data_IF_863116681783
#
_entry.id   IF_863116681783
#
_cell.length_a   1.000
_cell.length_b   1.000
_cell.length_c   1.000
_cell.angle_alpha   90.00
_cell.angle_beta   90.00
_cell.angle_gamma   90.00
#
_symmetry.space_group_name_H-M   'P 1'
#
loop_
_entity.id
_entity.type
_entity.pdbx_description
1 polymer ?
#
# COMPACT_ATOMS: atom_id res chain seq x y z
N UNK A 1 -10.63 -16.92 -3.56
CA UNK A 1 -9.57 -15.92 -4.59
C UNK A 1 -10.00 -14.94 -4.83
N UNK A 2 -9.57 -13.66 -4.65
CA UNK A 2 -9.69 -12.28 -4.96
C UNK A 2 -9.94 -12.48 -6.69
N UNK A 3 -11.30 -12.06 -6.83
CA UNK A 3 -11.61 -11.41 -8.64
C UNK A 3 -10.80 -10.22 -9.08
N UNK A 4 -9.79 -10.46 -9.65
CA UNK A 4 -8.83 -9.80 -10.26
C UNK A 4 -9.75 -9.15 -11.44
N UNK A 5 -10.57 -8.56 -12.08
CA UNK A 5 -10.88 -8.22 -13.47
C UNK A 5 -9.61 -7.73 -14.24
N UNK A 6 -8.91 -8.90 -14.66
CA UNK A 6 -7.97 -8.32 -16.03
C UNK A 6 -6.73 -7.30 -15.91
N UNK A 7 -6.76 -6.51 -15.10
CA UNK A 7 -5.93 -5.38 -14.65
C UNK A 7 -5.24 -5.82 -12.98
N UNK A 8 -3.53 -6.45 -13.14
CA UNK A 8 -2.99 -6.25 -11.94
C UNK A 8 -3.57 -5.02 -10.81
N UNK A 9 -3.35 -6.02 -9.56
CA UNK A 9 -4.64 -5.16 -8.72
C UNK A 9 -3.36 -4.05 -8.21
N UNK A 10 -4.31 -2.72 -8.18
CA UNK A 10 -3.04 -1.59 -8.00
C UNK A 10 -3.00 -1.82 -6.37
N UNK A 11 -1.62 -1.40 -6.18
CA UNK A 11 -0.96 -1.44 -4.60
C UNK A 11 -2.22 -0.80 -3.26
N UNK A 12 -2.95 0.30 -4.22
CA UNK A 12 -4.30 0.29 -2.61
C UNK A 12 -5.14 -0.40 -2.32
N UNK A 13 -5.61 -1.02 -3.70
CA UNK A 13 -6.62 -1.98 -3.75
C UNK A 13 -5.76 -3.31 -2.66
N UNK A 14 -4.32 -4.06 -2.82
CA UNK A 14 -4.05 -4.36 -2.20
C UNK A 14 -4.50 -4.21 -0.40
N UNK A 15 -3.45 -3.17 -0.23
CA UNK A 15 -3.87 -2.37 1.00
C UNK A 15 -5.27 -2.53 1.80
N UNK A 16 -6.38 -1.69 1.28
CA UNK A 16 -7.91 -1.62 1.18
C UNK A 16 -8.21 -3.42 1.67
N UNK A 17 -7.51 -3.99 0.53
CA UNK A 17 -8.29 -5.53 1.17
C UNK A 17 -7.88 -6.17 2.35
N UNK A 18 -6.61 -6.16 2.56
CA UNK A 18 -5.64 -6.30 4.16
C UNK A 18 -6.18 -5.54 5.19
N UNK A 19 -6.34 -4.74 5.19
CA UNK A 19 -7.41 -3.64 6.21
C UNK A 19 -8.64 -3.91 6.47
N UNK A 20 -9.14 -4.73 5.46
CA UNK A 20 -10.87 -5.06 5.55
C UNK A 20 -10.88 -6.63 6.29
N UNK A 21 -9.71 -7.39 5.90
CA UNK A 21 -9.97 -8.64 6.22
C UNK A 21 -9.22 -8.76 7.96
N UNK A 22 -8.49 -7.13 8.00
CA UNK A 22 -8.02 -7.38 9.34
C UNK A 22 -8.50 -6.02 10.44
N UNK A 23 -9.46 -6.24 10.69
CA UNK A 23 -9.94 -4.95 11.26
C UNK A 23 -9.86 -4.45 12.07
N UNK A 24 -9.41 -4.88 13.05
CA UNK A 24 -7.93 -4.67 14.18
C UNK A 24 -6.93 -4.04 13.86
N UNK A 25 -6.15 -3.56 12.65
CA UNK A 25 -5.31 -3.63 12.58
C UNK A 25 -4.75 -2.29 12.72
N UNK A 26 -3.62 -2.12 13.35
CA UNK A 26 -3.03 -0.24 13.77
C UNK A 26 -1.82 -0.53 12.37
N UNK A 27 -1.81 0.85 12.95
CA UNK A 27 -0.72 1.38 11.96
C UNK A 27 0.62 0.48 11.95
N UNK A 28 1.55 0.58 12.68
CA UNK A 28 2.12 -0.82 12.87
C UNK A 28 2.23 -1.59 12.33
N UNK A 29 1.90 -2.20 12.46
CA UNK A 29 0.92 -3.40 12.08
C UNK A 29 0.52 -3.76 10.69
N UNK A 30 0.53 -2.67 10.37
CA UNK A 30 -0.05 -2.35 8.24
C UNK A 30 1.70 -2.22 7.89
N UNK A 31 2.32 -0.98 8.55
CA UNK A 31 3.83 -0.65 8.15
C UNK A 31 4.83 -2.01 7.96
N UNK A 32 4.37 -2.96 9.33
CA UNK A 32 5.49 -4.47 9.33
C UNK A 32 4.63 -5.36 8.00
N UNK A 33 3.39 -5.44 7.47
CA UNK A 33 2.85 -5.99 6.46
C UNK A 33 3.65 -5.44 5.31
N UNK A 34 3.40 -3.73 5.17
CA UNK A 34 4.00 -3.49 3.78
C UNK A 34 5.30 -2.46 4.19
N UNK A 35 6.39 -2.66 4.62
CA UNK A 35 7.46 -2.72 4.94
C UNK A 35 8.03 -1.19 3.56
N UNK A 36 8.75 0.14 4.35
CA UNK A 36 8.92 0.59 3.54
C UNK A 36 10.29 0.39 2.43
N UNK A 37 10.61 -1.04 2.69
CA UNK A 37 11.78 -1.57 1.87
C UNK A 37 11.35 -2.10 0.89
N UNK A 38 10.16 -2.26 0.50
CA UNK A 38 8.93 -3.06 -0.78
C UNK A 38 9.05 -1.44 -1.63
N UNK A 39 9.43 -0.34 -1.56
CA UNK A 39 8.97 1.06 -2.23
C UNK A 39 10.15 0.91 -2.68
N UNK A 40 10.16 1.72 -3.95
CA UNK A 40 11.61 2.30 -4.46
C UNK A 40 12.65 3.08 -3.42
N UNK A 41 13.70 2.92 -4.16
CA UNK A 41 14.80 3.18 -3.25
C UNK A 41 14.73 4.47 -3.36
N UNK A 42 15.08 5.46 -2.31
CA UNK A 42 15.04 7.05 -2.25
C UNK A 42 14.10 7.62 -1.27
N UNK A 43 12.61 6.98 -1.90
CA UNK A 43 11.44 7.45 -1.29
C UNK A 43 10.92 6.44 -0.45
N UNK A 44 11.12 5.11 -0.24
CA UNK A 44 11.34 4.47 0.37
C UNK A 44 10.40 4.19 1.33
N UNK A 45 8.87 4.68 0.86
CA UNK A 45 7.79 4.78 1.80
C UNK A 45 6.22 3.91 0.90
N UNK A 46 5.59 3.20 1.36
CA UNK A 46 4.22 2.10 1.21
C UNK A 46 3.29 2.95 1.63
N UNK A 47 3.53 3.17 3.10
CA UNK A 47 2.24 3.72 3.58
C UNK A 47 2.70 4.47 4.49
N UNK A 48 2.06 5.74 5.11
CA UNK A 48 2.25 6.75 6.04
C UNK A 48 1.03 7.11 6.68
N UNK A 49 1.12 7.71 8.14
CA UNK A 49 0.20 8.14 8.72
C UNK A 49 -0.24 9.67 7.68
N UNK A 50 -1.18 10.04 7.85
CA UNK A 50 -1.80 11.53 7.03
C UNK A 50 -1.30 12.35 7.11
N UNK A 51 -1.28 12.57 8.74
CA UNK A 51 -0.72 13.68 9.69
C UNK A 51 1.10 13.68 9.26
N UNK A 52 1.62 12.86 8.64
CA UNK A 52 3.14 12.83 8.95
C UNK A 52 3.65 13.11 7.68
N UNK A 53 2.45 13.30 6.71
CA UNK A 53 2.75 13.32 4.94
C UNK A 53 3.29 15.19 4.65
N UNK A 54 4.75 15.09 4.69
CA UNK A 54 4.85 16.89 4.13
C UNK A 54 4.83 16.85 3.15
N UNK A 55 4.51 18.60 3.10
CA UNK A 55 3.69 19.08 2.19
C UNK A 55 4.57 19.10 0.80
N UNK A 56 5.58 19.26 0.68
CA UNK A 56 6.55 18.47 -0.69
C UNK A 56 6.36 17.14 -1.37
N UNK A 57 6.08 16.23 -0.08
CA UNK A 57 5.55 15.15 -0.69
C UNK A 57 4.03 15.17 -1.35
N UNK A 58 3.27 15.81 -0.66
CA UNK A 58 1.80 16.59 -1.32
C UNK A 58 2.02 16.88 -3.13
N UNK A 59 3.67 17.65 -2.79
CA UNK A 59 3.19 19.06 -4.09
C UNK A 59 3.51 17.87 -5.19
N UNK A 60 4.69 16.86 -5.08
CA UNK A 60 5.29 15.72 -5.24
C UNK A 60 4.29 14.43 -5.50
N UNK A 61 2.86 14.89 -5.53
CA UNK A 61 1.93 13.56 -5.78
C UNK A 61 2.32 12.41 -5.50
N UNK A 62 3.66 11.79 -3.94
CA UNK A 62 3.72 10.78 -4.16
C UNK A 62 2.55 9.89 -3.06
N UNK A 63 1.98 10.67 -2.79
CA UNK A 63 0.43 9.26 -1.85
C UNK A 63 -0.87 9.85 -2.94
N UNK A 64 -1.66 8.86 -2.47
CA UNK A 64 -3.04 9.16 -2.95
C UNK A 64 -3.83 10.00 -1.45
N UNK A 65 -4.36 10.92 -2.48
CA UNK A 65 -5.44 11.97 -1.58
C UNK A 65 -6.38 11.32 -1.15
N UNK A 66 -6.56 9.90 -1.07
CA UNK A 66 -7.82 9.32 -0.66
C UNK A 66 -7.23 8.31 0.19
N UNK A 67 -7.22 8.66 2.13
CA UNK A 67 -6.45 8.17 2.60
C UNK A 67 -7.32 6.75 2.97
N UNK A 68 -6.85 5.77 3.04
CA UNK A 68 -7.49 4.42 4.18
C UNK A 68 -7.55 5.02 5.62
N UNK A 69 -8.61 4.62 6.12
CA UNK A 69 -9.28 4.72 7.51
C UNK A 69 -9.06 3.57 8.63
N UNK A 70 -8.46 3.51 9.30
CA UNK A 70 -8.40 2.17 10.37
C UNK A 70 -9.91 2.31 11.14
N UNK A 71 -9.70 1.46 11.99
CA UNK A 71 -10.48 0.99 12.60
C UNK A 71 -10.48 1.69 13.98
N UNK A 72 -9.48 2.53 14.74
CA UNK A 72 -9.56 3.89 15.52
C UNK A 72 -9.88 5.15 14.86
N UNK A 73 -9.77 5.00 13.70
CA UNK A 73 -10.24 6.35 12.84
C UNK A 73 -8.72 7.02 12.53
N UNK A 74 -7.65 6.50 12.57
CA UNK A 74 -6.29 6.58 11.88
C UNK A 74 -6.70 6.50 10.52
N UNK A 75 -5.77 7.76 9.86
CA UNK A 75 -6.00 7.88 8.35
C UNK A 75 -4.27 7.90 7.68
N UNK A 76 -4.33 7.01 6.68
CA UNK A 76 -3.11 6.42 6.21
C UNK A 76 -2.86 6.48 5.15
N UNK A 77 -1.69 7.59 4.41
CA UNK A 77 -1.88 7.68 2.94
C UNK A 77 -0.89 6.75 2.23
N UNK A 78 -1.57 6.17 0.87
CA UNK A 78 -0.91 5.41 0.33
C UNK A 78 -0.26 5.89 -0.81
N UNK A 79 1.52 5.31 -1.15
CA UNK A 79 1.74 6.01 -2.12
C UNK A 79 1.32 5.84 -3.76
N UNK A 80 1.99 6.73 -4.32
CA UNK A 80 1.20 6.23 -5.61
C UNK A 80 2.61 6.13 -6.81
N UNK A 81 3.43 6.16 -6.12
CA UNK A 81 4.95 5.95 -7.08
C UNK A 81 5.65 4.48 -6.61
N UNK A 82 5.23 4.30 -7.97
CA UNK A 82 5.13 2.82 -8.25
C UNK A 82 6.01 2.74 -9.79
N UNK A 83 7.41 1.96 -9.94
CA UNK A 83 7.95 1.71 -10.83
C UNK A 83 8.00 0.10 -10.58
N UNK A 84 7.86 -0.54 -12.50
CA UNK A 84 7.40 -1.89 -12.87
C UNK A 84 8.29 -2.56 -12.07
N UNK A 85 9.54 -2.28 -11.85
CA UNK A 85 10.61 -2.99 -11.36
C UNK A 85 10.41 -2.82 -9.22
N UNK A 86 10.03 -1.99 -8.88
CA UNK A 86 9.62 -1.72 -7.67
C UNK A 86 8.37 -2.64 -7.11
N UNK A 87 7.12 -2.53 -8.29
CA UNK A 87 6.02 -3.44 -7.58
C UNK A 87 5.91 -4.73 -7.51
N UNK A 88 7.33 -5.33 -8.11
CA UNK A 88 7.45 -6.85 -8.15
C UNK A 88 7.93 -7.56 -6.19
N UNK A 89 8.35 -6.28 -6.10
CA UNK A 89 8.68 -6.46 -4.43
C UNK A 89 7.17 -6.28 -3.68
N UNK A 90 6.76 -5.27 -4.01
CA UNK A 90 5.26 -5.31 -3.05
C UNK A 90 4.47 -6.80 -3.34
N UNK A 91 4.52 -6.68 -4.86
CA UNK A 91 3.54 -8.34 -5.42
C UNK A 91 4.17 -9.36 -4.25
N UNK A 92 5.20 -9.73 -4.06
CA UNK A 92 6.07 -10.71 -3.44
C UNK A 92 5.69 -10.91 -2.50
N UNK A 93 5.95 -9.26 -1.37
CA UNK A 93 5.05 -8.99 -0.13
C UNK A 93 4.02 -9.80 0.37
N UNK A 94 2.89 -8.91 -0.83
CA UNK A 94 1.52 -9.23 -0.87
C UNK A 94 0.96 -10.79 -0.87
N UNK A 95 1.76 -11.31 -2.10
CA UNK A 95 1.64 -12.89 -1.79
C UNK A 95 1.96 -13.70 -0.24
N UNK A 96 3.59 -13.54 -0.06
CA UNK A 96 3.89 -13.91 1.24
C UNK A 96 2.69 -13.82 2.51
N UNK A 97 1.67 -12.49 2.15
CA UNK A 97 0.30 -12.30 3.11
C UNK A 97 -0.44 -12.99 2.87
N UNK A 98 -0.72 -14.02 1.93
CA UNK A 98 -1.80 -14.94 1.25
C UNK A 98 -2.35 -13.72 -0.04
N UNK A 99 -2.22 -12.68 -0.25
CA UNK A 99 -3.02 -12.52 -1.81
C UNK A 99 -2.48 -12.99 -2.95
N UNK A 100 -3.31 -13.80 -3.63
CA UNK A 100 -3.31 -14.14 -4.68
C UNK A 100 -3.29 -12.71 -5.82
N UNK A 101 -2.04 -12.35 -6.43
CA UNK A 101 -2.05 -11.53 -7.16
C UNK A 101 -0.89 -12.27 -8.64
N UNK A 102 -2.20 -12.49 -9.07
CA UNK A 102 -1.62 -12.71 -10.60
C UNK A 102 -1.28 -11.76 -11.68
N UNK A 103 -0.48 -12.13 -11.77
CA UNK A 103 0.25 -10.51 -13.05
C UNK A 103 0.29 -11.80 -14.35
N UNK A 104 -0.84 -11.59 -14.29
CA UNK A 104 -1.63 -11.59 -15.56
C UNK A 104 -0.46 -10.50 -16.87
N UNK A 105 -0.10 -10.61 -17.59
CA UNK A 105 1.21 -10.33 -19.14
C UNK A 105 0.31 -8.83 -19.93
#
# INVERSE_FOLDING_TARGET
GIPTGGKCPTVRYVIESYVKNNPDINFAQLQNAFPDAAAKPGFGKVVRRLEDVKENEWGGHRFSKHPIILSDGQQVAVSTQWEPQNIKNFIRAATELGFDISSDS
#
